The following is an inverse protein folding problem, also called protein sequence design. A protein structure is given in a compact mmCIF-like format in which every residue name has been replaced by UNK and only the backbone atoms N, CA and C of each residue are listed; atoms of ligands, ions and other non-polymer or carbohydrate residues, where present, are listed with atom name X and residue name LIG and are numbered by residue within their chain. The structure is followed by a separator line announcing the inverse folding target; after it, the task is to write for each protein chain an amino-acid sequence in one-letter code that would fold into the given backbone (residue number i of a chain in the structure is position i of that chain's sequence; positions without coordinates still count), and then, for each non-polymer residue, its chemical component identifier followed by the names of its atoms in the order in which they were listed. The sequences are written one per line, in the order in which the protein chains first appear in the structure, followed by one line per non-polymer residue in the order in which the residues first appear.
data_IF_092763429824
#
_entry.id   IF_092763429824
#
_cell.length_a   1.000
_cell.length_b   1.000
_cell.length_c   1.000
_cell.angle_alpha   90.00
_cell.angle_beta   90.00
_cell.angle_gamma   90.00
#
_symmetry.space_group_name_H-M   'P 1'
#
loop_
_entity.id
_entity.type
_entity.pdbx_description
1 polymer ?
#
# COMPACT_ATOMS: atom_id res chain seq x y z
N UNK A 1 37.99 1.26 -10.27
CA UNK A 1 37.16 1.69 -10.56
C UNK A 1 37.26 3.15 -10.83
N UNK A 2 36.27 3.38 -11.75
CA UNK A 2 36.66 5.08 -12.10
C UNK A 2 36.26 5.76 -10.72
N UNK A 3 37.35 6.44 -10.49
CA UNK A 3 37.16 7.66 -9.24
C UNK A 3 35.68 8.41 -9.51
N UNK A 4 35.77 8.96 -10.15
CA UNK A 4 34.07 9.86 -10.43
C UNK A 4 32.72 8.70 -9.65
N UNK A 5 32.97 7.48 -9.95
CA UNK A 5 32.07 6.20 -9.43
C UNK A 5 31.93 6.09 -8.28
N UNK A 6 33.01 6.05 -7.42
CA UNK A 6 33.18 6.03 -6.06
C UNK A 6 32.32 7.30 -5.17
N UNK A 7 33.11 8.19 -5.91
CA UNK A 7 32.81 9.93 -5.19
C UNK A 7 30.97 10.04 -5.48
N UNK A 8 30.80 9.36 -6.46
CA UNK A 8 28.72 10.23 -6.91
C UNK A 8 28.19 8.54 -5.88
N UNK A 9 28.73 7.38 -6.09
CA UNK A 9 27.60 6.56 -5.32
C UNK A 9 27.94 7.42 -3.39
N UNK A 10 28.97 8.01 -3.05
CA UNK A 10 28.84 8.09 -1.68
C UNK A 10 28.32 9.45 -1.72
N UNK A 11 28.16 10.30 -2.03
CA UNK A 11 27.73 11.47 -2.10
C UNK A 11 26.23 10.77 -2.55
N UNK A 12 25.96 10.10 -3.19
CA UNK A 12 24.30 9.68 -3.82
C UNK A 12 24.07 9.36 -1.77
N UNK A 13 24.65 7.96 -1.46
CA UNK A 13 24.23 7.45 -0.26
C UNK A 13 24.69 8.26 0.92
N UNK A 14 25.15 9.65 1.19
CA UNK A 14 25.19 10.43 2.26
C UNK A 14 23.68 11.10 1.73
N UNK A 15 23.77 11.89 0.87
CA UNK A 15 22.04 12.35 0.77
C UNK A 15 20.88 11.48 0.51
N UNK A 16 20.86 10.46 0.71
CA UNK A 16 19.63 9.73 0.50
C UNK A 16 19.67 9.53 2.12
N UNK A 17 20.61 9.12 3.28
CA UNK A 17 20.55 9.25 4.45
C UNK A 17 20.28 10.83 5.01
N UNK A 18 20.80 11.29 4.63
CA UNK A 18 20.10 12.82 5.04
C UNK A 18 18.43 12.79 4.73
N UNK A 19 18.16 12.46 3.47
CA UNK A 19 17.09 12.95 3.71
C UNK A 19 16.20 11.91 4.66
N UNK A 20 16.56 10.43 4.75
CA UNK A 20 15.78 9.92 5.91
C UNK A 20 16.09 10.16 7.30
N UNK A 21 16.86 10.98 7.73
CA UNK A 21 16.86 11.52 8.80
C UNK A 21 15.69 12.58 8.88
N UNK A 22 15.54 13.41 7.90
CA UNK A 22 15.25 14.43 8.05
C UNK A 22 13.48 14.19 7.94
N UNK A 23 13.10 13.12 6.73
CA UNK A 23 12.19 12.75 6.73
C UNK A 23 11.03 12.14 7.82
N UNK A 24 12.18 11.52 9.08
CA UNK A 24 11.64 10.81 10.51
C UNK A 24 11.57 12.59 11.55
N UNK A 25 12.11 13.03 11.08
CA UNK A 25 11.96 14.75 12.11
C UNK A 25 11.02 15.10 11.93
N UNK A 26 10.59 15.29 10.22
CA UNK A 26 9.47 16.20 9.88
C UNK A 26 7.87 15.14 10.42
N UNK A 27 8.01 13.90 10.39
CA UNK A 27 6.93 12.95 10.52
C UNK A 27 6.95 13.15 12.52
N UNK A 28 7.79 12.99 12.73
CA UNK A 28 7.87 13.30 14.88
C UNK A 28 7.35 14.86 14.72
N UNK A 29 7.65 15.78 14.58
CA UNK A 29 6.86 17.22 14.33
C UNK A 29 5.49 17.40 14.01
N UNK A 30 5.22 16.36 12.64
CA UNK A 30 3.71 16.44 12.33
C UNK A 30 3.07 15.64 13.24
N UNK A 31 3.10 14.57 13.83
CA UNK A 31 2.82 13.82 15.51
C UNK A 31 2.26 14.83 16.41
N UNK A 32 3.44 15.63 17.09
CA UNK A 32 3.49 16.31 17.93
C UNK A 32 2.22 17.72 17.59
N UNK A 33 2.47 18.02 16.42
CA UNK A 33 1.80 19.43 16.04
C UNK A 33 0.54 18.91 15.72
N UNK A 34 -0.21 17.19 15.53
CA UNK A 34 -1.41 17.02 15.28
C UNK A 34 -1.81 16.64 16.66
N UNK A 35 -1.22 16.11 17.70
CA UNK A 35 -1.58 15.94 19.13
C UNK A 35 -1.66 17.89 19.83
N UNK A 36 -1.23 18.60 19.70
CA UNK A 36 -1.72 19.96 20.26
C UNK A 36 -2.93 20.31 19.02
N UNK A 37 -2.98 19.89 18.14
CA UNK A 37 -4.65 20.50 17.65
C UNK A 37 -6.04 19.68 18.18
N UNK A 38 -5.48 18.36 18.37
CA UNK A 38 -5.83 17.64 19.42
C UNK A 38 -6.69 18.42 20.57
N UNK A 39 -5.56 18.62 21.41
CA UNK A 39 -5.64 19.11 22.71
C UNK A 39 -6.19 20.10 23.03
N UNK A 40 -5.66 21.69 22.05
CA UNK A 40 -6.29 23.08 22.08
C UNK A 40 -7.02 23.66 21.45
N UNK A 41 -7.07 23.04 19.95
CA UNK A 41 -7.80 23.14 18.78
C UNK A 41 -9.08 23.62 19.14
N UNK A 42 -9.72 24.92 18.68
CA UNK A 42 -11.13 24.61 18.42
C UNK A 42 -12.03 23.76 17.40
N UNK A 43 -12.97 23.21 17.80
CA UNK A 43 -13.86 22.90 16.88
C UNK A 43 -15.18 23.62 15.94
N UNK A 44 -14.78 23.22 14.63
CA UNK A 44 -15.73 23.43 13.62
C UNK A 44 -17.32 23.25 14.13
N UNK A 45 -18.26 23.59 13.19
CA UNK A 45 -19.46 23.30 12.85
C UNK A 45 -19.68 21.94 12.05
N UNK A 46 -18.01 21.50 11.31
CA UNK A 46 -18.11 20.18 10.44
C UNK A 46 -17.34 19.53 11.54
N UNK A 47 -16.34 19.85 12.62
CA UNK A 47 -16.18 19.03 13.52
C UNK A 47 -14.76 18.68 13.05
N UNK A 48 -13.96 19.74 12.18
CA UNK A 48 -12.58 20.04 12.17
C UNK A 48 -11.75 20.63 13.33
N UNK A 49 -10.71 20.48 13.86
CA UNK A 49 -10.09 21.49 14.86
C UNK A 49 -9.08 22.35 14.01
N UNK A 50 -8.56 23.40 14.84
CA UNK A 50 -8.32 24.60 14.25
C UNK A 50 -7.39 24.63 15.36
N UNK A 51 -6.12 25.12 15.01
CA UNK A 51 -5.42 25.97 16.06
C UNK A 51 -3.94 27.15 16.02
N UNK A 52 -4.76 28.49 15.86
CA UNK A 52 -3.55 28.99 15.66
C UNK A 52 -1.85 28.99 16.13
N UNK A 53 -1.08 29.03 15.08
CA UNK A 53 0.09 28.97 15.42
C UNK A 53 1.00 30.04 14.73
N UNK A 54 0.82 31.33 15.71
CA UNK A 54 2.15 32.22 15.30
C UNK A 54 1.65 33.13 13.51
N UNK A 55 2.22 32.97 12.54
CA UNK A 55 1.51 32.88 11.26
C UNK A 55 0.65 32.09 10.65
N UNK A 56 0.70 30.94 11.27
CA UNK A 56 0.33 30.00 10.50
C UNK A 56 -1.23 28.91 11.51
N UNK A 57 -2.32 28.74 10.73
CA UNK A 57 -3.48 27.87 10.87
C UNK A 57 -3.05 26.42 10.50
N UNK A 58 -3.28 25.67 11.96
CA UNK A 58 -3.39 24.04 11.78
C UNK A 58 -3.89 23.93 11.77
N UNK A 59 -4.78 22.58 10.95
CA UNK A 59 -5.86 22.12 10.66
C UNK A 59 -5.97 20.57 10.93
N UNK A 60 -6.72 20.01 12.04
CA UNK A 60 -7.10 18.40 12.16
C UNK A 60 -8.63 18.13 11.13
N UNK A 61 -8.58 17.56 9.85
CA UNK A 61 -9.65 17.31 9.33
C UNK A 61 -10.64 16.00 9.93
N UNK A 62 -11.70 16.12 10.51
CA UNK A 62 -12.56 15.33 10.73
C UNK A 62 -12.99 14.53 9.72
N UNK A 63 -12.13 13.22 9.45
CA UNK A 63 -12.61 12.02 8.27
C UNK A 63 -13.98 11.18 8.63
N UNK A 64 -15.26 11.28 8.20
CA UNK A 64 -16.13 10.61 8.06
C UNK A 64 -15.82 9.85 7.50
N UNK A 65 -14.96 8.55 8.09
CA UNK A 65 -14.83 7.22 7.61
C UNK A 65 -15.92 6.59 5.97
N UNK A 66 -15.43 6.68 4.86
CA UNK A 66 -16.63 5.99 3.91
C UNK A 66 -17.48 5.53 4.61
N UNK A 67 -18.95 5.49 4.90
CA UNK A 67 -19.98 4.78 5.27
C UNK A 67 -20.05 3.48 4.85
N UNK A 68 -19.67 2.67 5.11
CA UNK A 68 -19.23 1.00 4.24
C UNK A 68 -20.87 0.33 5.27
N UNK A 69 -21.59 -0.21 3.46
CA UNK A 69 -22.49 -0.68 4.38
C UNK A 69 -21.91 -1.54 5.36
N UNK A 70 -23.46 -2.14 6.55
CA UNK A 70 -22.70 -3.25 7.13
C UNK A 70 -23.55 -4.37 6.43
N UNK A 71 -22.66 -4.97 5.63
CA UNK A 71 -23.20 -6.30 5.16
C UNK A 71 -24.02 -7.14 5.65
N UNK A 72 -23.84 -7.92 6.49
CA UNK A 72 -25.01 -8.10 7.25
C UNK A 72 -26.33 -7.75 7.79
N UNK A 73 -26.40 -6.48 7.83
CA UNK A 73 -27.74 -5.46 8.19
C UNK A 73 -27.87 -5.22 6.92
N UNK A 74 -27.30 -5.20 5.68
CA UNK A 74 -27.90 -4.61 4.50
C UNK A 74 -28.37 -5.81 3.96
N UNK A 75 -28.17 -7.27 3.56
CA UNK A 75 -28.37 -8.69 3.59
C UNK A 75 -29.32 -8.62 4.12
N UNK A 76 -30.02 -8.56 5.24
CA UNK A 76 -31.36 -8.64 6.13
C UNK A 76 -32.27 -8.02 5.78
N UNK A 77 -31.89 -6.52 5.53
CA UNK A 77 -32.65 -5.69 5.75
C UNK A 77 -33.30 -5.56 3.88
N UNK A 78 -32.34 -5.73 3.18
CA UNK A 78 -32.67 -6.93 1.99
C UNK A 78 -33.86 -7.52 1.51
N UNK A 79 -33.37 -8.86 2.28
CA UNK A 79 -34.69 -10.13 2.48
C UNK A 79 -35.64 -9.83 2.62
N UNK A 80 -35.93 -8.65 3.69
CA UNK A 80 -36.72 -8.42 4.44
C UNK A 80 -37.74 -7.17 3.52
N UNK A 81 -37.19 -6.46 3.15
CA UNK A 81 -37.93 -6.05 1.59
C UNK A 81 -38.13 -6.45 0.34
N UNK A 82 -38.31 -8.11 0.66
CA UNK A 82 -38.16 -8.57 -1.32
C UNK A 82 -37.25 -8.09 -1.90
N UNK A 83 -36.35 -7.34 -1.96
CA UNK A 83 -35.77 -6.89 -3.38
C UNK A 83 -34.28 -7.82 -3.22
N UNK A 84 -33.83 -8.87 -2.99
CA UNK A 84 -32.62 -9.43 -2.49
C UNK A 84 -32.34 -10.00 -3.90
N UNK A 85 -33.46 -10.58 -4.45
CA UNK A 85 -33.31 -11.20 -5.74
C UNK A 85 -33.05 -9.68 -7.23
N UNK A 86 -33.50 -8.65 -6.57
CA UNK A 86 -32.96 -7.42 -7.79
C UNK A 86 -31.42 -7.07 -7.35
N UNK A 87 -30.82 -7.30 -5.82
CA UNK A 87 -29.61 -6.46 -5.67
C UNK A 87 -28.37 -7.56 -5.63
N UNK A 88 -29.05 -8.65 -5.68
CA UNK A 88 -27.76 -10.32 -5.28
C UNK A 88 -27.27 -10.34 -6.89
N UNK A 89 -25.73 -11.40 -6.63
CA UNK A 89 -25.56 -11.85 -8.41
C UNK A 89 -24.29 -12.84 -7.40
N UNK A 90 -24.21 -13.70 -8.35
CA UNK A 90 -23.36 -14.83 -7.79
C UNK A 90 -22.20 -14.35 -8.79
N UNK A 91 -21.00 -14.94 -8.26
CA UNK A 91 -20.00 -14.34 -9.11
C UNK A 91 -18.88 -15.65 -8.80
N UNK A 92 -18.99 -16.28 -10.12
CA UNK A 92 -18.10 -17.32 -10.04
C UNK A 92 -16.14 -16.67 -11.01
N UNK A 93 -15.49 -16.98 -9.31
CA UNK A 93 -14.31 -16.66 -9.70
C UNK A 93 -13.36 -17.62 -9.77
N UNK A 94 -12.58 -18.06 -10.66
CA UNK A 94 -11.61 -19.14 -11.24
C UNK A 94 -10.66 -19.43 -9.79
N UNK A 95 -10.52 -20.11 -8.99
CA UNK A 95 -9.84 -20.40 -7.86
C UNK A 95 -8.49 -21.10 -8.40
N UNK A 96 -7.63 -19.73 -8.25
CA UNK A 96 -5.64 -19.95 -8.75
C UNK A 96 -5.48 -20.90 -7.89
N UNK A 97 -5.50 -21.29 -6.71
CA UNK A 97 -4.77 -22.45 -5.53
C UNK A 97 -5.45 -23.74 -6.37
N UNK A 98 -6.68 -23.79 -6.53
CA UNK A 98 -6.97 -25.13 -6.93
C UNK A 98 -6.91 -25.26 -8.32
N UNK A 99 -6.38 -24.34 -9.28
CA UNK A 99 -6.08 -24.67 -10.54
C UNK A 99 -4.21 -25.01 -10.25
N UNK A 100 -3.77 -24.97 -9.86
CA UNK A 100 -2.28 -24.68 -9.14
C UNK A 100 -2.13 -26.63 -8.52
N UNK A 101 -3.07 -26.26 -7.76
CA UNK A 101 -3.03 -27.84 -7.57
C UNK A 101 -3.48 -28.95 -8.43
N UNK A 102 -4.38 -28.90 -9.48
CA UNK A 102 -4.56 -29.37 -10.75
C UNK A 102 -3.62 -29.59 -11.30
N UNK A 103 -2.82 -28.84 -11.57
CA UNK A 103 -1.68 -28.87 -12.49
C UNK A 103 -0.57 -29.39 -11.59
N UNK A 104 -0.59 -29.84 -10.72
CA UNK A 104 0.62 -30.34 -9.58
C UNK A 104 0.23 -32.17 -9.86
N UNK A 105 -0.97 -31.92 -8.96
CA UNK A 105 -1.67 -33.46 -9.18
C UNK A 105 -1.55 -34.07 -10.86
N UNK A 106 -1.59 -33.52 -12.23
CA UNK A 106 -1.40 -34.00 -13.04
C UNK A 106 -0.47 -33.73 -14.06
N UNK A 107 0.72 -33.40 -13.63
CA UNK A 107 2.13 -33.35 -14.17
C UNK A 107 2.62 -34.65 -15.23
N UNK A 108 1.65 -35.45 -14.62
CA UNK A 108 2.53 -36.65 -15.62
C UNK A 108 1.82 -36.66 -17.28
N UNK A 109 0.66 -35.64 -17.34
CA UNK A 109 0.17 -35.21 -18.28
C UNK A 109 0.92 -34.30 -19.45
N UNK A 110 1.55 -34.67 -20.63
CA UNK A 110 2.58 -33.70 -21.67
C UNK A 110 1.88 -33.11 -22.44
N UNK A 111 2.57 -31.59 -21.55
CA UNK A 111 2.58 -30.88 -22.48
C UNK A 111 2.19 -29.64 -21.59
N UNK A 112 1.54 -30.03 -20.49
CA UNK A 112 0.69 -29.36 -19.82
C UNK A 112 0.85 -28.32 -18.89
N UNK A 113 2.17 -28.42 -18.01
CA UNK A 113 2.82 -27.51 -17.36
C UNK A 113 3.79 -26.85 -18.28
N UNK A 114 3.81 -26.61 -19.64
CA UNK A 114 4.14 -25.95 -20.50
C UNK A 114 3.10 -24.61 -21.02
N UNK A 115 2.22 -25.45 -21.23
CA UNK A 115 0.69 -24.75 -21.29
C UNK A 115 0.34 -23.70 -19.81
N UNK A 116 0.39 -24.27 -18.93
CA UNK A 116 0.15 -23.51 -17.92
C UNK A 116 1.15 -22.15 -17.89
N UNK A 117 2.30 -22.58 -17.75
CA UNK A 117 3.45 -21.50 -17.89
C UNK A 117 3.46 -20.21 -18.90
N UNK A 118 2.62 -20.96 -20.19
CA UNK A 118 2.53 -19.93 -21.22
C UNK A 118 1.15 -18.93 -20.63
N UNK A 119 0.45 -18.95 -19.30
CA UNK A 119 -0.79 -18.13 -18.63
C UNK A 119 -0.23 -16.87 -18.39
N UNK A 120 1.05 -17.22 -17.82
CA UNK A 120 1.77 -16.27 -17.36
C UNK A 120 2.01 -15.12 -18.31
N UNK A 121 1.60 -13.80 -18.04
CA UNK A 121 2.03 -12.59 -18.49
C UNK A 121 3.34 -12.19 -18.11
N UNK A 122 4.24 -12.41 -18.79
CA UNK A 122 5.64 -11.79 -19.05
C UNK A 122 5.50 -10.13 -18.34
N UNK A 123 5.51 -10.13 -17.25
CA UNK A 123 5.97 -8.64 -16.85
C UNK A 123 7.02 -8.16 -17.72
N UNK A 124 6.65 -6.27 -18.36
CA UNK A 124 7.81 -6.24 -19.45
C UNK A 124 8.83 -5.44 -18.67
N UNK A 125 9.79 -5.87 -19.41
CA UNK A 125 11.44 -5.99 -18.55
C UNK A 125 11.51 -4.35 -18.27
N UNK A 126 11.74 -3.90 -16.69
CA UNK A 126 11.82 -2.65 -16.16
C UNK A 126 13.13 -2.85 -15.29
N UNK A 127 13.78 -1.60 -15.70
CA UNK A 127 15.14 -1.72 -14.71
C UNK A 127 14.95 -0.59 -13.73
N UNK A 128 15.02 -0.84 -12.29
CA UNK A 128 15.25 0.19 -11.59
C UNK A 128 16.44 -0.20 -10.70
N UNK A 129 16.94 1.28 -10.54
CA UNK A 129 18.42 2.10 -9.79
C UNK A 129 18.43 1.49 -8.29
N UNK A 130 18.60 0.25 -8.18
CA UNK A 130 18.37 -0.59 -6.72
C UNK A 130 19.36 0.54 -6.11
N UNK A 131 19.33 0.60 -4.39
CA UNK A 131 20.43 1.19 -3.71
C UNK A 131 22.02 0.32 -3.61
N UNK A 132 22.94 0.85 -4.09
CA UNK A 132 23.82 0.30 -3.72
C UNK A 132 23.80 -1.04 -3.00
N UNK A 133 24.26 -1.98 -2.61
CA UNK A 133 24.50 -3.03 -1.75
C UNK A 133 26.05 -3.16 -1.45
N UNK A 134 26.64 -3.62 0.12
CA UNK A 134 28.20 -3.60 0.21
C UNK A 134 28.26 -5.13 -0.39
N UNK A 135 29.91 -5.36 -1.49
CA UNK A 135 29.81 -6.71 -1.74
C UNK A 135 30.28 -7.52 -0.20
N UNK A 136 28.96 -8.67 -0.35
CA UNK A 136 29.64 -9.90 0.91
C UNK A 136 30.76 -10.91 -0.18
N UNK A 137 32.21 -10.93 0.23
CA UNK A 137 32.94 -11.47 -0.08
C UNK A 137 32.43 -13.17 0.45
N UNK A 138 31.66 -13.75 -0.16
CA UNK A 138 31.10 -15.38 -0.36
C UNK A 138 32.14 -16.11 -0.85
N UNK A 139 33.29 -16.21 0.82
CA UNK A 139 34.26 -17.67 0.52
C UNK A 139 34.00 -18.76 -0.25
N UNK A 140 34.37 -19.47 -1.09
CA UNK A 140 33.90 -20.01 -1.95
C UNK A 140 34.25 -21.50 -1.14
#
# INVERSE_FOLDING_TARGET
MSEDIERITDEYMQHLNHVEVLQRIINEYKKQLNKLVEEEGDEDDKGHQWLPAGKYLLQRQRRQGKKSLNHARAEEWAKERGIWSEVSRTIEVLDEDALVGYIYDNRQEEGLEEEFQGLHDTPPTSYAFMKPVEEQNYEY
#
